data_IF_839983665624
#
_entry.id   IF_839983665624
#
_cell.length_a   1.000
_cell.length_b   1.000
_cell.length_c   1.000
_cell.angle_alpha   90.00
_cell.angle_beta   90.00
_cell.angle_gamma   90.00
#
_symmetry.space_group_name_H-M   'P 1'
#
loop_
_entity.id
_entity.type
_entity.pdbx_description
1 polymer ?
#
# COMPACT_ATOMS: atom_id res chain seq x y z
N UNK A 1 -42.26 37.28 -49.54
CA UNK A 1 -43.85 37.06 -49.42
C UNK A 1 -43.46 35.41 -48.47
N UNK A 2 -44.19 35.60 -47.23
CA UNK A 2 -45.29 35.16 -46.81
C UNK A 2 -45.78 36.11 -45.71
N UNK A 3 -46.72 36.07 -45.00
CA UNK A 3 -47.55 37.00 -44.12
C UNK A 3 -48.79 36.64 -43.76
N UNK A 4 -49.04 37.25 -42.29
CA UNK A 4 -50.36 36.82 -41.79
C UNK A 4 -50.84 35.56 -40.87
N UNK A 5 -51.32 35.43 -39.61
CA UNK A 5 -51.97 36.47 -39.13
C UNK A 5 -51.88 36.37 -37.73
N UNK A 6 -52.31 37.00 -36.36
CA UNK A 6 -52.63 37.55 -35.15
C UNK A 6 -53.68 36.10 -34.50
N UNK A 7 -53.82 35.67 -33.48
CA UNK A 7 -54.19 36.29 -32.23
C UNK A 7 -54.45 35.60 -30.74
N UNK A 8 -54.06 35.97 -29.61
CA UNK A 8 -54.75 36.37 -28.30
C UNK A 8 -54.81 35.36 -27.42
N UNK A 9 -54.48 35.03 -25.55
CA UNK A 9 -55.04 35.56 -24.58
C UNK A 9 -54.20 34.81 -23.57
N UNK A 10 -54.01 35.94 -22.70
CA UNK A 10 -54.18 36.33 -21.26
C UNK A 10 -53.90 35.65 -20.24
N UNK A 11 -53.05 35.21 -18.82
CA UNK A 11 -52.82 36.77 -18.21
C UNK A 11 -53.65 36.39 -16.40
N UNK A 12 -52.13 35.87 -16.36
CA UNK A 12 -52.61 36.50 -14.73
C UNK A 12 -51.47 36.07 -13.25
N UNK A 13 -50.99 36.75 -12.87
CA UNK A 13 -49.77 36.36 -11.39
C UNK A 13 -50.87 36.69 -10.16
N UNK A 14 -50.96 36.07 -9.35
CA UNK A 14 -51.27 36.63 -8.13
C UNK A 14 -50.55 36.27 -6.72
N UNK A 15 -50.91 37.34 -6.17
CA UNK A 15 -49.54 37.74 -4.66
C UNK A 15 -50.64 37.77 -3.60
N UNK A 16 -50.08 37.17 -2.34
CA UNK A 16 -49.97 37.60 -0.77
C UNK A 16 -51.52 36.78 -0.57
N UNK A 17 -52.27 36.92 0.54
CA UNK A 17 -51.67 37.67 1.52
C UNK A 17 -51.38 36.99 2.93
N UNK A 18 -50.78 37.30 4.24
CA UNK A 18 -50.36 37.25 5.10
C UNK A 18 -51.26 37.10 6.29
N UNK A 19 -51.02 36.58 7.90
CA UNK A 19 -52.03 36.56 9.09
C UNK A 19 -50.91 36.14 10.15
N UNK A 20 -50.69 37.05 10.85
CA UNK A 20 -50.01 36.25 12.08
C UNK A 20 -51.18 35.89 13.42
N UNK A 21 -51.12 35.51 14.42
CA UNK A 21 -50.91 36.00 15.80
C UNK A 21 -50.08 35.40 17.06
N UNK A 22 -49.29 36.51 17.66
CA UNK A 22 -49.56 36.29 19.35
C UNK A 22 -49.22 34.86 20.15
N UNK A 23 -48.49 34.91 21.02
CA UNK A 23 -47.74 35.61 22.08
C UNK A 23 -46.78 35.12 23.01
N UNK A 24 -46.16 35.96 23.95
CA UNK A 24 -44.99 35.89 24.93
C UNK A 24 -45.73 34.65 25.66
N UNK A 25 -44.70 34.27 26.25
CA UNK A 25 -43.92 34.06 27.74
C UNK A 25 -42.74 33.64 28.14
N UNK A 26 -42.12 34.42 29.28
CA UNK A 26 -41.58 34.01 30.29
C UNK A 26 -41.02 33.35 31.22
N UNK A 27 -40.56 32.49 31.76
CA UNK A 27 -39.64 32.22 32.75
C UNK A 27 -38.29 31.02 32.59
N UNK A 28 -37.08 31.55 33.22
CA UNK A 28 -36.54 31.59 34.48
C UNK A 28 -36.09 30.08 34.64
N UNK A 29 -35.36 29.87 34.64
CA UNK A 29 -34.43 28.74 35.70
C UNK A 29 -34.74 27.50 36.26
N UNK A 30 -33.83 26.53 35.67
CA UNK A 30 -33.16 25.49 36.27
C UNK A 30 -32.19 25.18 35.88
N UNK A 31 -30.86 25.62 36.47
CA UNK A 31 -29.23 24.68 36.46
C UNK A 31 -29.82 23.68 37.26
N UNK A 32 -29.61 22.33 36.53
CA UNK A 32 -29.39 21.37 37.12
C UNK A 32 -28.14 20.27 35.82
N UNK A 33 -26.80 20.43 36.40
CA UNK A 33 -25.79 19.44 36.26
C UNK A 33 -26.24 18.14 35.53
N UNK A 34 -25.29 17.15 34.96
CA UNK A 34 -25.41 16.71 34.07
C UNK A 34 -24.54 16.19 33.17
N UNK A 35 -23.52 16.20 33.59
CA UNK A 35 -22.00 15.83 33.10
C UNK A 35 -22.10 14.29 32.50
N UNK A 36 -22.32 14.42 30.85
CA UNK A 36 -22.12 13.08 30.62
C UNK A 36 -21.68 12.57 29.46
N UNK A 37 -20.54 12.35 28.81
CA UNK A 37 -19.70 11.79 27.71
C UNK A 37 -20.65 11.98 26.52
N UNK A 38 -20.23 12.76 26.01
CA UNK A 38 -20.49 13.48 24.66
C UNK A 38 -19.47 13.57 23.76
N UNK A 39 -17.70 13.55 24.11
CA UNK A 39 -17.05 14.62 23.40
C UNK A 39 -16.04 13.24 22.55
N UNK A 40 -16.45 11.78 24.14
CA UNK A 40 -15.28 10.74 23.46
C UNK A 40 -16.43 9.79 21.99
N UNK A 41 -16.91 10.13 21.34
CA UNK A 41 -17.62 9.79 19.93
C UNK A 41 -17.11 10.20 18.78
N UNK A 42 -16.97 11.37 18.96
CA UNK A 42 -16.32 12.36 17.52
C UNK A 42 -15.06 12.43 17.46
N UNK A 43 -14.14 11.51 18.62
CA UNK A 43 -12.74 11.45 17.95
C UNK A 43 -12.71 10.41 17.01
N UNK A 44 -13.33 9.18 17.44
CA UNK A 44 -13.34 7.67 16.89
C UNK A 44 -13.71 7.74 15.62
N UNK A 45 -13.96 8.76 14.92
CA UNK A 45 -14.76 8.74 13.57
C UNK A 45 -13.44 9.47 12.22
N UNK A 46 -12.64 10.07 12.75
CA UNK A 46 -11.53 10.90 12.26
C UNK A 46 -10.61 9.37 11.32
N UNK A 47 -10.55 9.54 10.18
CA UNK A 47 -9.72 8.83 9.16
C UNK A 47 -8.28 9.17 9.17
N UNK A 48 -7.28 8.52 9.19
CA UNK A 48 -6.03 8.76 9.11
C UNK A 48 -5.60 9.12 7.36
N UNK A 49 -4.61 9.75 7.27
CA UNK A 49 -4.43 10.35 5.82
C UNK A 49 -3.25 8.71 5.73
N UNK A 50 -3.59 8.54 4.26
CA UNK A 50 -1.82 7.52 4.09
C UNK A 50 -0.87 8.40 4.07
N UNK A 51 0.12 8.01 4.61
CA UNK A 51 1.80 8.63 4.64
C UNK A 51 2.51 8.26 3.87
N UNK A 52 3.13 9.61 2.72
CA UNK A 52 3.54 9.74 1.45
C UNK A 52 4.84 9.84 2.36
N UNK A 53 6.25 9.30 1.65
CA UNK A 53 7.40 9.42 2.38
C UNK A 53 7.95 9.33 0.61
N UNK A 54 8.90 10.47 0.12
CA UNK A 54 9.82 10.31 -1.02
C UNK A 54 11.29 10.37 -0.73
N UNK A 55 12.01 8.92 -1.56
CA UNK A 55 13.33 9.25 -1.41
C UNK A 55 13.61 9.14 -3.36
N UNK A 56 14.74 10.17 -2.86
CA UNK A 56 15.37 10.04 -4.42
C UNK A 56 16.98 9.32 -4.09
N UNK A 57 16.96 8.56 -5.17
CA UNK A 57 18.48 7.78 -5.05
C UNK A 57 19.69 8.75 -5.30
N UNK A 58 20.49 8.75 -5.36
CA UNK A 58 22.21 9.63 -6.25
C UNK A 58 22.36 8.70 -7.53
N UNK A 59 22.83 10.19 -8.32
CA UNK A 59 23.35 9.52 -9.83
C UNK A 59 23.76 7.99 -9.71
N UNK A 60 23.48 6.99 -10.90
CA UNK A 60 24.12 5.79 -11.19
C UNK A 60 25.85 6.09 -11.63
N UNK A 61 26.20 5.22 -10.96
CA UNK A 61 27.62 5.54 -11.49
C UNK A 61 27.34 5.56 -13.16
N UNK A 62 26.85 4.76 -14.07
CA UNK A 62 26.55 5.83 -15.51
C UNK A 62 26.12 6.80 -15.22
N UNK A 63 25.29 7.48 -15.24
CA UNK A 63 24.86 9.32 -14.80
C UNK A 63 26.11 9.72 -14.88
N UNK A 64 26.93 9.88 -13.76
CA UNK A 64 27.61 10.80 -12.96
C UNK A 64 28.90 10.57 -14.12
N UNK A 65 29.01 9.74 -14.95
CA UNK A 65 30.38 9.21 -15.66
C UNK A 65 30.35 10.46 -16.63
N UNK A 66 28.79 10.23 -17.73
CA UNK A 66 28.46 11.16 -18.59
C UNK A 66 27.91 12.47 -18.45
N UNK A 67 28.15 13.08 -16.81
CA UNK A 67 27.83 14.42 -16.21
C UNK A 67 26.05 14.61 -16.41
N UNK A 68 25.59 13.65 -16.11
CA UNK A 68 23.68 13.53 -16.09
C UNK A 68 23.45 15.22 -15.67
N UNK A 69 22.61 15.96 -15.90
CA UNK A 69 22.55 16.78 -15.54
C UNK A 69 21.42 16.58 -14.38
N UNK A 70 21.60 17.12 -12.93
CA UNK A 70 20.62 16.69 -11.82
C UNK A 70 19.73 18.21 -12.05
N UNK A 71 18.21 18.18 -12.21
CA UNK A 71 17.06 18.70 -12.33
C UNK A 71 15.87 18.18 -11.22
N UNK A 72 16.06 17.74 -9.73
CA UNK A 72 15.70 17.34 -8.28
C UNK A 72 16.36 17.75 -7.74
N UNK A 73 15.81 18.57 -6.73
CA UNK A 73 16.35 19.17 -5.52
C UNK A 73 16.01 18.77 -4.58
N UNK A 74 15.99 18.12 -3.21
CA UNK A 74 15.05 17.84 -2.06
C UNK A 74 15.92 18.29 -0.59
N UNK A 75 14.66 19.30 0.01
CA UNK A 75 14.84 19.76 0.85
C UNK A 75 14.51 18.96 2.00
N UNK A 76 15.22 18.49 2.95
CA UNK A 76 14.68 17.09 4.18
C UNK A 76 14.03 18.13 5.27
N UNK A 77 14.70 19.35 5.60
CA UNK A 77 14.08 20.28 6.84
C UNK A 77 12.57 20.69 6.62
N UNK A 78 12.77 20.60 5.17
CA UNK A 78 11.53 21.11 4.50
C UNK A 78 10.38 20.50 4.13
N UNK A 79 10.90 19.10 4.08
CA UNK A 79 9.93 17.84 3.62
C UNK A 79 9.62 18.27 2.18
N UNK A 80 10.95 19.50 1.37
CA UNK A 80 10.60 19.55 0.29
C UNK A 80 11.30 18.71 -1.19
N UNK A 81 10.68 18.45 -2.52
CA UNK A 81 10.89 18.07 -3.51
C UNK A 81 11.04 19.00 -4.57
N UNK A 82 11.80 19.81 -5.26
CA UNK A 82 11.80 20.77 -6.15
C UNK A 82 12.19 19.75 -7.38
N UNK A 83 11.71 19.91 -8.54
CA UNK A 83 11.84 19.60 -10.12
C UNK A 83 12.35 20.75 -10.59
N UNK A 84 13.00 21.16 -11.02
CA UNK A 84 13.62 22.60 -11.96
C UNK A 84 14.63 22.09 -13.36
N UNK A 85 13.65 22.77 -14.16
CA UNK A 85 14.65 22.09 -15.97
C UNK A 85 14.11 23.93 -16.57
N UNK A 86 15.07 24.50 -16.87
CA UNK A 86 15.57 25.01 -17.68
C UNK A 86 16.55 25.33 -19.25
N UNK A 87 15.98 24.58 -20.09
CA UNK A 87 16.54 24.02 -21.29
C UNK A 87 15.59 24.18 -22.57
N UNK A 88 15.71 24.22 -23.81
CA UNK A 88 14.74 24.34 -24.72
C UNK A 88 13.67 24.98 -24.69
N UNK A 89 13.32 25.70 -24.04
CA UNK A 89 11.81 26.21 -24.24
C UNK A 89 10.83 25.79 -23.26
N UNK A 90 11.23 24.93 -22.53
CA UNK A 90 10.66 24.01 -21.44
C UNK A 90 10.95 24.63 -20.03
N UNK A 91 10.44 25.63 -19.38
CA UNK A 91 10.13 26.07 -18.25
C UNK A 91 9.76 25.13 -16.69
N UNK A 92 10.17 24.17 -15.98
CA UNK A 92 9.85 23.27 -15.23
C UNK A 92 10.05 23.99 -14.12
N UNK A 93 8.99 24.79 -13.29
CA UNK A 93 9.59 24.66 -11.55
C UNK A 93 8.24 24.31 -10.82
N UNK A 94 8.39 23.71 -10.35
CA UNK A 94 7.15 22.58 -8.89
C UNK A 94 8.23 22.16 -8.09
N UNK A 95 7.02 22.42 -7.18
CA UNK A 95 7.51 22.18 -5.87
C UNK A 95 6.35 21.15 -4.89
N UNK A 96 7.32 20.05 -4.55
CA UNK A 96 6.31 19.24 -3.99
C UNK A 96 6.47 18.78 -2.60
N UNK A 97 5.07 19.17 -1.46
CA UNK A 97 5.91 18.24 0.03
C UNK A 97 5.42 17.57 0.03
N UNK A 98 5.92 16.62 0.76
CA UNK A 98 5.80 14.96 1.46
C UNK A 98 5.68 15.16 3.18
N UNK A 99 5.13 14.10 3.83
CA UNK A 99 5.37 14.22 4.91
C UNK A 99 6.50 13.99 5.53
N UNK A 100 7.90 13.20 4.76
CA UNK A 100 9.66 13.03 4.79
C UNK A 100 10.07 12.98 3.52
N UNK A 101 11.24 13.24 3.06
CA UNK A 101 12.05 13.77 2.02
C UNK A 101 13.27 13.10 2.30
N UNK A 102 13.63 12.23 1.72
CA UNK A 102 14.81 11.69 1.92
C UNK A 102 15.92 11.97 0.67
N UNK A 103 16.70 12.69 0.56
CA UNK A 103 17.62 12.98 -0.83
C UNK A 103 18.29 11.90 -0.61
N UNK A 104 19.23 11.95 -2.06
CA UNK A 104 21.14 11.32 -2.32
C UNK A 104 21.59 10.46 -1.40
N UNK A 105 21.81 11.31 -0.21
CA UNK A 105 22.50 10.93 0.76
C UNK A 105 21.88 10.51 1.86
N UNK A 106 20.78 10.31 1.87
CA UNK A 106 19.90 9.59 3.13
C UNK A 106 20.36 7.75 2.94
N UNK A 107 20.24 7.61 4.67
CA UNK A 107 20.47 6.18 4.31
C UNK A 107 19.60 5.24 4.56
N UNK A 108 19.97 3.93 4.42
CA UNK A 108 18.62 3.09 4.40
C UNK A 108 18.36 3.24 6.21
N UNK A 109 18.68 3.47 6.75
CA UNK A 109 19.13 2.75 8.43
C UNK A 109 17.93 4.35 9.03
N UNK A 110 18.18 5.26 8.26
CA UNK A 110 17.42 6.81 8.35
C UNK A 110 16.50 6.96 7.92
N UNK A 111 15.81 6.39 6.96
CA UNK A 111 14.70 6.21 6.19
C UNK A 111 13.89 5.24 7.09
N UNK A 112 14.49 3.68 7.47
CA UNK A 112 13.90 2.94 8.54
C UNK A 112 12.95 3.84 9.83
N UNK A 113 14.07 3.95 10.16
CA UNK A 113 14.01 4.60 11.96
C UNK A 113 12.86 5.55 11.78
N UNK A 114 13.19 6.77 10.87
CA UNK A 114 11.94 7.95 11.20
C UNK A 114 10.67 7.44 10.43
N UNK A 115 10.74 6.44 9.82
CA UNK A 115 9.51 6.63 8.42
C UNK A 115 8.55 5.49 8.88
N UNK A 116 9.55 4.03 8.96
CA UNK A 116 8.87 2.86 9.05
C UNK A 116 9.07 2.47 9.99
N UNK A 117 10.23 2.39 10.98
CA UNK A 117 10.17 1.99 12.58
C UNK A 117 8.96 2.13 13.42
N UNK A 118 7.97 3.63 13.23
CA UNK A 118 6.60 3.48 14.10
C UNK A 118 5.57 2.50 13.39
N UNK A 119 5.68 2.55 12.21
CA UNK A 119 4.41 1.08 11.17
C UNK A 119 4.93 0.07 11.96
N UNK A 120 5.87 -0.39 11.76
CA UNK A 120 6.28 -1.76 12.65
C UNK A 120 5.70 -2.13 14.04
N UNK A 121 5.90 -0.92 15.10
CA UNK A 121 5.43 -0.98 16.40
C UNK A 121 3.85 -1.30 16.22
N UNK A 122 3.04 0.14 15.47
CA UNK A 122 1.92 -0.25 14.86
C UNK A 122 1.33 -1.69 14.63
N UNK A 123 2.25 -2.31 13.71
CA UNK A 123 2.07 -3.91 13.83
C UNK A 123 1.68 -4.51 15.26
N UNK A 124 2.83 -3.97 15.76
CA UNK A 124 2.97 -5.02 17.02
C UNK A 124 1.66 -4.73 18.18
N UNK A 125 1.19 -3.60 17.96
CA UNK A 125 -0.31 -3.02 18.50
C UNK A 125 -1.66 -3.70 18.32
N UNK A 126 -1.11 -4.34 17.06
CA UNK A 126 -2.19 -5.09 16.47
C UNK A 126 -3.30 -4.43 15.08
N UNK A 127 -2.93 -3.53 14.86
CA UNK A 127 -2.85 -2.95 13.44
C UNK A 127 -2.74 -3.40 12.42
N UNK A 128 -3.58 -3.38 11.16
CA UNK A 128 -2.78 -4.10 9.54
C UNK A 128 -2.46 -3.01 9.20
N UNK A 129 -0.75 -2.92 8.43
CA UNK A 129 -0.30 -1.94 7.92
C UNK A 129 0.51 -2.59 6.60
N UNK A 130 0.69 -1.78 5.81
CA UNK A 130 1.30 -1.80 4.69
C UNK A 130 2.17 -1.01 3.89
N UNK A 131 3.00 -1.20 3.58
CA UNK A 131 4.29 -0.26 3.41
C UNK A 131 4.56 -0.86 1.73
N UNK A 132 4.57 -0.05 0.71
CA UNK A 132 4.90 -0.10 -0.52
C UNK A 132 5.81 0.86 -1.46
N UNK A 133 6.46 0.37 -2.14
CA UNK A 133 7.49 1.35 -2.81
C UNK A 133 7.03 1.35 -4.11
N UNK A 134 7.26 2.80 -4.77
CA UNK A 134 6.36 3.05 -5.87
C UNK A 134 7.15 3.95 -6.62
N UNK A 135 7.27 3.89 -8.13
CA UNK A 135 7.99 4.93 -9.40
C UNK A 135 8.60 3.83 -10.24
N UNK A 136 9.26 4.89 -11.19
CA UNK A 136 9.87 4.26 -12.47
C UNK A 136 10.89 3.12 -11.84
N UNK A 137 11.20 1.82 -13.15
CA UNK A 137 12.36 1.00 -13.10
C UNK A 137 14.03 2.17 -12.92
N UNK A 138 14.23 1.26 -11.61
CA UNK A 138 15.99 1.72 -11.30
C UNK A 138 15.66 2.64 -10.83
N UNK A 139 14.80 3.16 -10.43
CA UNK A 139 15.01 4.67 -9.04
C UNK A 139 15.23 4.15 -7.70
N UNK A 140 14.99 2.57 -7.18
CA UNK A 140 15.32 1.91 -6.43
C UNK A 140 13.96 1.25 -5.35
N UNK A 141 13.03 1.04 -5.82
CA UNK A 141 12.35 0.26 -5.21
C UNK A 141 12.19 -0.86 -4.53
N UNK A 142 13.11 -2.23 -5.05
CA UNK A 142 13.47 -3.08 -4.80
C UNK A 142 14.75 -2.89 -3.67
N UNK A 143 15.90 -2.16 -4.00
CA UNK A 143 16.88 -1.41 -2.70
C UNK A 143 16.01 -1.05 -1.90
N UNK A 144 15.03 -0.37 -1.77
CA UNK A 144 14.50 0.65 -0.63
C UNK A 144 13.66 -1.16 0.27
N UNK A 145 13.24 -1.68 -0.38
CA UNK A 145 12.19 -2.56 0.03
C UNK A 145 13.13 -3.60 0.76
N UNK A 146 14.19 -4.77 -0.54
CA UNK A 146 15.16 -5.61 0.05
C UNK A 146 16.07 -4.98 0.80
N UNK A 147 16.81 -3.99 -0.20
CA UNK A 147 18.39 -3.66 0.46
C UNK A 147 19.41 -4.23 -0.77
N UNK A 148 20.66 -4.16 -0.40
CA UNK A 148 21.72 -4.93 -1.28
C UNK A 148 21.61 -6.37 -1.03
N UNK A 149 22.76 -7.27 -1.48
CA UNK A 149 22.79 -8.76 -1.34
C UNK A 149 23.51 -8.72 0.09
N UNK A 150 22.83 -9.93 1.07
CA UNK A 150 23.20 -10.35 2.62
C UNK A 150 25.47 -10.61 2.24
N UNK A 151 25.79 -9.95 2.70
CA UNK A 151 27.47 -10.20 2.93
C UNK A 151 27.53 -11.38 3.74
N UNK A 152 28.38 -12.26 3.11
CA UNK A 152 28.72 -13.63 3.52
C UNK A 152 28.92 -13.62 4.62
N UNK A 153 29.26 -12.93 5.53
CA UNK A 153 30.31 -12.74 6.82
C UNK A 153 29.27 -12.64 8.17
N UNK A 154 27.87 -12.67 7.71
CA UNK A 154 26.69 -12.85 9.28
C UNK A 154 26.64 -12.02 9.64
N UNK A 155 26.91 -10.19 9.28
CA UNK A 155 26.50 -8.87 9.67
C UNK A 155 25.65 -8.61 8.98
N UNK A 156 24.89 -7.92 9.91
CA UNK A 156 23.39 -6.94 9.12
C UNK A 156 23.95 -5.94 8.08
N UNK A 157 23.89 -6.22 7.14
CA UNK A 157 24.02 -4.93 6.00
C UNK A 157 23.66 -3.91 6.43
N UNK A 158 24.81 -2.67 6.39
CA UNK A 158 24.15 -1.44 6.33
C UNK A 158 23.30 -0.87 5.59
N UNK A 159 23.00 -1.34 4.43
CA UNK A 159 22.45 -1.28 2.98
C UNK A 159 21.20 -2.39 3.52
N UNK A 160 21.35 -2.62 3.97
CA UNK A 160 19.85 -3.74 4.43
C UNK A 160 18.51 -2.39 4.14
N UNK A 161 17.64 -3.24 3.29
CA UNK A 161 16.31 -2.29 3.07
C UNK A 161 14.81 -2.45 4.16
N UNK A 162 14.06 -2.11 3.82
CA UNK A 162 12.65 -2.02 5.15
C UNK A 162 12.41 -3.28 5.39
N UNK A 163 11.93 -4.40 4.86
CA UNK A 163 11.68 -6.25 4.84
C UNK A 163 12.92 -6.35 5.78
N UNK A 164 14.58 -6.84 5.85
CA UNK A 164 14.84 -7.02 6.83
C UNK A 164 15.19 -6.62 8.14
N UNK A 165 15.34 -4.90 8.25
CA UNK A 165 14.96 -3.87 9.13
C UNK A 165 13.59 -4.23 9.93
N UNK A 166 12.81 -4.46 8.82
CA UNK A 166 10.98 -4.75 9.83
C UNK A 166 11.19 -5.72 10.48
N UNK A 167 11.93 -7.21 9.72
CA UNK A 167 11.86 -8.47 10.58
C UNK A 167 13.14 -8.36 12.13
N UNK A 168 13.86 -7.78 11.58
CA UNK A 168 14.93 -7.86 13.27
C UNK A 168 14.59 -6.73 13.94
N UNK A 169 13.77 -5.91 13.58
CA UNK A 169 13.12 -4.38 14.76
C UNK A 169 11.73 -5.64 15.35
N UNK A 170 11.00 -6.26 14.71
CA UNK A 170 9.72 -7.37 15.61
C UNK A 170 10.54 -8.56 16.16
N UNK A 171 11.29 -9.22 15.99
CA UNK A 171 11.69 -10.23 16.53
C UNK A 171 12.58 -9.30 18.06
N UNK A 172 13.47 -8.64 17.49
CA UNK A 172 13.91 -7.78 18.74
C UNK A 172 13.00 -7.28 20.04
N UNK A 173 12.11 -6.84 19.57
CA UNK A 173 10.68 -6.20 20.55
C UNK A 173 10.12 -7.24 21.10
N UNK A 174 9.67 -8.26 20.28
CA UNK A 174 9.09 -9.63 21.15
C UNK A 174 10.11 -10.49 21.93
N UNK A 175 11.01 -10.33 21.93
CA UNK A 175 12.16 -11.19 22.38
C UNK A 175 12.53 -10.04 24.12
N UNK A 176 12.54 -9.11 23.67
CA UNK A 176 13.08 -8.07 24.75
C UNK A 176 11.29 -7.84 25.91
N UNK A 177 9.91 -8.16 25.18
CA UNK A 177 9.08 -8.42 25.70
C UNK A 177 8.46 -9.64 26.50
N UNK A 178 9.50 -10.67 26.41
CA UNK A 178 9.17 -11.86 26.46
C UNK A 178 7.87 -12.62 26.23
N UNK A 179 7.77 -11.72 24.76
CA UNK A 179 6.47 -12.53 24.07
C UNK A 179 5.96 -13.90 23.86
N UNK A 180 4.91 -14.48 23.78
CA UNK A 180 4.68 -15.65 23.35
C UNK A 180 3.44 -15.55 22.16
N UNK A 181 4.17 -15.57 21.18
CA UNK A 181 3.63 -15.34 19.66
C UNK A 181 3.86 -16.33 19.11
N UNK A 182 2.83 -16.22 17.78
CA UNK A 182 3.45 -16.75 16.24
C UNK A 182 3.33 -16.48 15.22
N UNK A 183 4.14 -16.50 14.34
CA UNK A 183 4.42 -15.38 13.38
C UNK A 183 4.44 -16.34 11.63
N UNK A 184 3.86 -16.11 11.36
CA UNK A 184 3.64 -16.73 9.66
C UNK A 184 3.55 -15.32 8.79
N UNK A 185 3.98 -15.66 7.40
CA UNK A 185 4.86 -15.30 6.37
C UNK A 185 4.32 -16.21 4.98
N UNK A 186 3.86 -14.96 4.03
CA UNK A 186 3.37 -15.42 2.92
C UNK A 186 4.19 -14.11 1.94
N UNK A 187 4.49 -15.26 0.51
CA UNK A 187 4.75 -14.33 -0.81
C UNK A 187 4.71 -14.92 -1.92
N UNK A 188 3.89 -13.62 -2.49
CA UNK A 188 3.38 -14.10 -3.80
C UNK A 188 4.30 -12.77 -4.78
N UNK A 189 3.66 -13.19 -5.67
CA UNK A 189 4.30 -12.39 -6.83
C UNK A 189 2.84 -12.12 -7.84
N UNK A 190 2.95 -11.20 -8.54
CA UNK A 190 1.80 -10.58 -9.25
C UNK A 190 2.27 -10.43 -10.45
N UNK A 191 2.29 -11.11 -11.74
CA UNK A 191 2.37 -10.66 -13.00
C UNK A 191 1.67 -10.55 -14.40
N UNK A 192 1.41 -10.34 -15.22
CA UNK A 192 0.66 -10.23 -16.22
C UNK A 192 -0.61 -10.54 -15.75
N UNK A 193 -1.49 -9.94 -14.59
CA UNK A 193 -2.29 -10.41 -13.87
C UNK A 193 -2.17 -11.79 -13.31
N UNK A 194 -2.20 -12.54 -13.04
CA UNK A 194 -1.48 -14.14 -12.50
C UNK A 194 -0.71 -13.86 -11.32
N UNK A 195 -1.43 -14.58 -10.17
CA UNK A 195 -0.79 -14.54 -9.02
C UNK A 195 -0.21 -16.19 -8.81
N UNK A 196 1.52 -15.68 -8.47
CA UNK A 196 1.82 -16.64 -8.50
C UNK A 196 2.65 -17.07 -6.64
N UNK A 197 2.14 -18.14 -6.07
CA UNK A 197 2.77 -18.55 -4.84
C UNK A 197 4.58 -18.41 -5.08
N UNK A 198 4.76 -17.71 -4.40
CA UNK A 198 6.74 -17.70 -4.01
C UNK A 198 7.10 -18.94 -3.01
N UNK A 199 6.83 -19.40 -2.10
CA UNK A 199 6.81 -20.25 -1.43
C UNK A 199 6.65 -21.42 -1.55
N UNK A 200 5.54 -21.80 -2.88
CA UNK A 200 4.91 -23.03 -3.15
C UNK A 200 6.04 -24.17 -3.36
N UNK A 201 6.57 -25.03 -2.98
CA UNK A 201 7.59 -26.58 -3.10
C UNK A 201 7.45 -26.29 -4.75
N UNK A 202 8.97 -26.41 -5.24
CA UNK A 202 9.55 -26.87 -7.00
C UNK A 202 8.69 -27.91 -7.17
N UNK A 203 8.45 -29.12 -6.92
CA UNK A 203 8.65 -30.26 -7.20
C UNK A 203 6.80 -29.89 -8.01
N UNK A 204 5.72 -29.27 -7.59
CA UNK A 204 4.86 -29.05 -8.20
C UNK A 204 4.71 -28.06 -9.64
N UNK A 205 5.91 -27.63 -10.23
CA UNK A 205 5.94 -26.57 -10.90
C UNK A 205 6.76 -27.64 -12.51
N UNK A 206 7.49 -28.36 -11.97
CA UNK A 206 7.83 -29.33 -13.00
C UNK A 206 7.61 -30.34 -13.83
N UNK A 207 6.63 -31.18 -13.13
CA UNK A 207 6.37 -32.74 -13.26
C UNK A 207 4.82 -32.69 -13.48
N UNK A 208 4.00 -31.74 -13.60
CA UNK A 208 2.49 -31.96 -13.78
C UNK A 208 2.25 -31.64 -15.21
N UNK A 209 1.75 -32.73 -15.42
CA UNK A 209 1.12 -32.67 -17.16
C UNK A 209 -0.15 -33.05 -16.96
N UNK A 210 -0.93 -32.75 -15.43
CA UNK A 210 -1.94 -32.87 -15.26
C UNK A 210 -2.91 -31.99 -14.31
N UNK A 211 -3.65 -30.83 -15.20
CA UNK A 211 -3.76 -29.26 -14.73
C UNK A 211 -4.35 -29.93 -13.39
N UNK A 212 -5.36 -30.54 -12.95
CA UNK A 212 -6.39 -30.89 -11.83
C UNK A 212 -5.45 -31.28 -10.33
N UNK A 213 -4.19 -31.00 -10.48
CA UNK A 213 -3.40 -31.16 -8.80
C UNK A 213 -2.78 -29.90 -8.27
N UNK A 214 -3.07 -28.75 -9.51
CA UNK A 214 -2.43 -27.30 -9.08
C UNK A 214 -3.62 -26.69 -7.78
N UNK A 215 -3.54 -26.73 -6.82
CA UNK A 215 -3.99 -25.75 -5.61
C UNK A 215 -4.40 -24.36 -6.49
N UNK A 216 -5.75 -24.37 -6.79
CA UNK A 216 -6.27 -23.14 -7.39
C UNK A 216 -6.22 -22.07 -6.45
N UNK A 217 -4.83 -21.02 -7.17
CA UNK A 217 -4.90 -20.27 -6.58
C UNK A 217 -5.53 -18.80 -6.87
N UNK A 218 -6.72 -18.49 -5.89
CA UNK A 218 -7.41 -17.77 -6.09
C UNK A 218 -7.72 -16.40 -5.53
N UNK A 219 -8.25 -15.10 -5.81
CA UNK A 219 -8.74 -14.09 -5.65
C UNK A 219 -10.04 -13.94 -4.92
N UNK A 220 -9.83 -13.60 -3.85
CA UNK A 220 -11.67 -14.07 -2.79
C UNK A 220 -11.84 -12.91 -2.05
N UNK A 221 -13.11 -12.28 -2.13
CA UNK A 221 -13.89 -11.65 -1.22
C UNK A 221 -14.42 -12.24 -0.33
N UNK A 222 -14.31 -11.32 1.54
CA UNK A 222 -15.24 -12.26 2.32
C UNK A 222 -16.19 -11.56 2.22
N UNK A 223 -16.90 -12.10 2.49
CA UNK A 223 -18.38 -11.59 2.82
C UNK A 223 -19.00 -10.09 3.80
N UNK A 224 -17.43 -9.37 3.80
CA UNK A 224 -17.57 -8.23 4.68
C UNK A 224 -16.28 -7.28 3.74
N UNK A 225 -16.61 -7.70 2.88
CA UNK A 225 -15.36 -6.66 1.81
C UNK A 225 -14.15 -6.97 1.53
N UNK A 226 -13.45 -7.64 3.08
CA UNK A 226 -12.17 -7.68 2.42
C UNK A 226 -11.85 -8.94 1.53
N UNK A 227 -10.46 -8.88 1.24
CA UNK A 227 -10.29 -9.48 -0.05
C UNK A 227 -8.53 -10.30 0.57
N UNK A 228 -9.00 -11.90 0.43
CA UNK A 228 -7.81 -12.96 0.89
C UNK A 228 -7.64 -13.18 -0.69
N UNK A 229 -6.59 -14.31 -0.71
CA UNK A 229 -5.88 -15.19 -1.70
C UNK A 229 -6.33 -16.82 -1.05
N UNK A 230 -7.02 -17.35 -1.47
CA UNK A 230 -7.03 -18.49 -1.24
C UNK A 230 -6.13 -19.63 -1.76
N UNK A 231 -5.34 -20.79 -1.51
CA UNK A 231 -4.07 -21.68 -2.04
C UNK A 231 -2.35 -20.97 -1.68
N UNK A 232 -2.79 -19.80 -1.46
CA UNK A 232 -1.39 -19.30 -0.74
C UNK A 232 -0.83 -20.21 0.30
N UNK A 233 0.37 -20.76 0.14
CA UNK A 233 1.02 -21.26 1.49
C UNK A 233 1.60 -20.37 2.55
N UNK A 234 1.11 -20.39 4.20
CA UNK A 234 1.73 -19.77 5.00
C UNK A 234 2.83 -20.74 5.62
N UNK A 235 3.78 -20.22 5.69
CA UNK A 235 5.06 -20.59 6.26
C UNK A 235 4.97 -20.20 7.69
N UNK A 236 5.24 -21.20 8.37
CA UNK A 236 5.22 -20.40 10.02
C UNK A 236 7.21 -20.40 10.53
N UNK A 237 7.07 -19.79 10.78
CA UNK A 237 8.79 -19.19 11.45
C UNK A 237 8.92 -18.82 12.59
N UNK A 238 10.19 -19.12 13.04
CA UNK A 238 10.28 -18.86 14.86
C UNK A 238 11.69 -17.82 14.66
N UNK A 239 12.55 -17.84 13.78
CA UNK A 239 13.88 -17.32 13.60
C UNK A 239 13.57 -16.07 12.32
N UNK A 240 14.33 -14.88 12.88
CA UNK A 240 14.63 -13.85 11.71
C UNK A 240 15.69 -14.76 10.04
N UNK A 241 16.01 -15.67 10.76
CA UNK A 241 16.93 -16.12 9.62
C UNK A 241 16.48 -17.08 8.67
N UNK A 242 15.21 -17.62 9.51
CA UNK A 242 14.28 -18.21 8.60
C UNK A 242 13.86 -17.63 7.43
N UNK A 243 13.48 -15.96 8.00
CA UNK A 243 12.56 -15.37 6.70
C UNK A 243 13.79 -14.68 6.18
N UNK A 244 14.78 -14.39 6.05
CA UNK A 244 15.88 -14.37 5.24
C UNK A 244 16.13 -15.27 4.43
N UNK A 245 16.02 -16.79 4.36
CA UNK A 245 15.95 -17.97 3.92
C UNK A 245 14.54 -17.80 2.79
N UNK A 246 13.60 -17.58 3.31
CA UNK A 246 12.38 -17.68 2.71
C UNK A 246 12.57 -16.77 1.66
N UNK A 247 13.06 -15.33 1.98
CA UNK A 247 13.37 -14.43 1.60
C UNK A 247 14.12 -14.33 0.00
N UNK A 248 15.33 -14.47 0.67
CA UNK A 248 16.51 -15.44 -0.98
C UNK A 248 15.36 -16.64 -1.42
N UNK A 249 15.03 -17.20 -0.96
CA UNK A 249 14.38 -18.39 -2.04
C UNK A 249 13.38 -17.84 -3.17
N UNK A 250 12.18 -16.80 -2.54
CA UNK A 250 11.12 -15.98 -3.38
C UNK A 250 12.04 -15.27 -4.00
N UNK A 251 13.02 -14.54 -4.13
CA UNK A 251 13.46 -14.23 -5.35
C UNK A 251 14.54 -14.47 -6.31
N UNK A 252 15.13 -15.49 -5.56
CA UNK A 252 15.67 -16.74 -6.39
C UNK A 252 14.78 -17.09 -7.50
N UNK A 253 13.56 -17.66 -6.97
CA UNK A 253 12.08 -17.97 -7.97
C UNK A 253 11.73 -17.14 -9.40
N UNK A 254 11.97 -16.25 -8.45
CA UNK A 254 11.89 -14.45 -8.93
C UNK A 254 12.30 -14.40 -10.34
N UNK A 255 13.78 -14.79 -10.10
CA UNK A 255 15.19 -14.32 -10.78
C UNK A 255 15.33 -15.35 -11.77
N UNK A 256 14.72 -16.71 -11.61
CA UNK A 256 14.99 -18.05 -12.36
C UNK A 256 13.82 -17.87 -13.90
N UNK A 257 12.69 -17.04 -13.53
CA UNK A 257 11.50 -16.46 -14.59
C UNK A 257 12.33 -15.41 -15.42
N UNK A 258 13.41 -14.90 -15.00
CA UNK A 258 14.56 -13.75 -15.74
C UNK A 258 15.34 -14.48 -16.61
N UNK A 259 14.54 -14.59 -17.68
CA UNK A 259 15.40 -14.64 -19.10
C UNK A 259 16.39 -13.27 -19.29
N UNK A 260 17.58 -13.38 -19.41
CA UNK A 260 18.52 -12.35 -19.93
C UNK A 260 18.68 -11.33 -20.65
N UNK A 261 17.63 -10.94 -21.09
CA UNK A 261 17.06 -9.84 -21.69
C UNK A 261 15.50 -9.17 -21.09
N UNK A 262 14.69 -9.78 -20.01
CA UNK A 262 13.82 -9.52 -19.04
C UNK A 262 14.18 -9.21 -17.65
N UNK A 263 14.24 -7.94 -17.49
CA UNK A 263 14.64 -7.80 -15.88
C UNK A 263 13.31 -7.74 -15.14
N UNK A 264 12.72 -9.03 -14.69
CA UNK A 264 11.35 -8.97 -14.12
C UNK A 264 10.92 -8.78 -13.13
N UNK A 265 12.12 -8.61 -11.97
CA UNK A 265 11.71 -7.27 -10.88
C UNK A 265 11.19 -6.41 -11.46
N UNK A 266 11.45 -5.14 -12.67
CA UNK A 266 10.56 -4.49 -12.71
C UNK A 266 9.56 -4.64 -13.21
N UNK A 267 9.04 -5.65 -13.69
CA UNK A 267 7.93 -5.82 -14.44
C UNK A 267 6.61 -6.68 -13.38
N UNK A 268 6.93 -7.35 -12.46
CA UNK A 268 5.66 -8.04 -11.42
C UNK A 268 6.15 -7.45 -10.22
N UNK A 269 4.65 -7.27 -9.74
CA UNK A 269 4.65 -6.62 -8.29
C UNK A 269 4.89 -8.06 -6.90
N UNK A 270 5.44 -7.92 -6.36
CA UNK A 270 5.58 -9.00 -5.16
C UNK A 270 5.12 -8.55 -3.24
N UNK A 271 4.44 -8.87 -3.39
CA UNK A 271 4.08 -8.63 -2.15
C UNK A 271 4.05 -9.76 -1.01
N UNK A 272 5.15 -9.59 0.12
CA UNK A 272 5.65 -10.37 1.07
C UNK A 272 4.52 -9.99 2.49
N UNK A 273 4.09 -10.84 3.34
CA UNK A 273 2.80 -10.24 4.28
C UNK A 273 3.91 -11.17 5.27
N UNK A 274 3.68 -10.45 6.65
CA UNK A 274 4.26 -11.07 7.77
C UNK A 274 2.63 -10.63 8.81
N UNK A 275 2.24 -12.24 9.07
CA UNK A 275 1.17 -12.05 10.07
C UNK A 275 1.71 -12.37 11.37
N UNK A 276 1.23 -11.34 12.50
CA UNK A 276 2.27 -11.69 13.72
C UNK A 276 0.53 -12.08 14.99
N UNK A 277 0.57 -13.19 15.65
CA UNK A 277 -0.02 -13.10 16.61
C UNK A 277 0.48 -12.88 18.06
N UNK A 278 -0.20 -12.75 19.06
CA UNK A 278 0.84 -12.55 20.20
C UNK A 278 -0.14 -12.36 21.13
N UNK A 279 -0.10 -13.31 22.29
CA UNK A 279 -0.75 -13.55 23.15
C UNK A 279 -0.60 -12.49 24.41
N UNK A 280 -1.63 -11.94 24.74
CA UNK A 280 -2.01 -11.39 26.23
C UNK A 280 -2.82 -12.34 27.47
N UNK A 281 -2.39 -11.65 28.23
CA UNK A 281 -3.32 -12.02 29.46
C UNK A 281 -4.05 -10.48 30.16
N UNK A 282 -5.25 -10.07 29.64
CA UNK A 282 -5.96 -9.70 30.23
C UNK A 282 -6.15 -9.19 31.97
N UNK A 283 -6.11 -8.14 32.99
CA UNK A 283 -5.72 -8.21 33.77
C UNK A 283 -6.98 -9.07 35.08
N UNK A 284 -7.88 -9.30 33.93
CA UNK A 284 -8.55 -11.15 34.60
C UNK A 284 -8.27 -11.69 34.41
N UNK A 285 -6.82 -12.31 33.95
CA UNK A 285 -6.13 -13.24 33.71
C UNK A 285 -7.60 -14.57 32.63
N UNK A 286 -8.08 -13.67 31.48
CA UNK A 286 -8.00 -13.78 30.12
C UNK A 286 -7.59 -14.02 28.79
N UNK A 287 -7.14 -15.12 28.54
CA UNK A 287 -6.37 -15.32 27.34
C UNK A 287 -6.78 -14.54 26.17
N UNK A 288 -5.91 -13.47 25.60
CA UNK A 288 -6.42 -13.09 24.42
C UNK A 288 -4.99 -13.27 23.36
N UNK A 289 -5.76 -12.94 22.10
CA UNK A 289 -4.86 -13.02 21.00
C UNK A 289 -4.83 -11.22 20.03
N UNK A 290 -3.99 -10.95 20.56
CA UNK A 290 -3.39 -9.37 19.48
C UNK A 290 -3.36 -10.47 18.42
N UNK A 291 -3.87 -9.67 17.30
CA UNK A 291 -3.43 -10.01 15.75
C UNK A 291 -2.83 -8.75 15.02
N UNK A 292 -1.55 -8.40 14.31
CA UNK A 292 -1.31 -7.73 13.41
C UNK A 292 -1.15 -8.48 12.20
N UNK A 293 -0.42 -7.23 10.82
CA UNK A 293 -0.39 -7.67 9.35
C UNK A 293 0.75 -6.53 9.34
N UNK A 294 1.41 -7.23 8.43
CA UNK A 294 2.40 -6.50 8.08
C UNK A 294 2.33 -6.66 6.77
N UNK A 295 2.21 -5.66 5.38
CA UNK A 295 2.18 -6.18 3.71
C UNK A 295 3.55 -5.18 3.15
N UNK A 296 4.66 -5.47 3.03
CA UNK A 296 5.77 -5.15 2.04
C UNK A 296 6.10 -5.67 1.29
N UNK A 297 5.13 -4.33 0.22
CA UNK A 297 4.77 -4.67 -1.07
C UNK A 297 6.29 -3.62 -2.25
N UNK A 298 6.67 -4.13 -3.06
CA UNK A 298 7.18 -4.23 -4.17
C UNK A 298 6.95 -3.69 -5.44
N UNK A 299 6.00 -2.89 -5.92
CA UNK A 299 5.27 -2.56 -7.23
C UNK A 299 6.96 -2.66 -8.38
N UNK A 300 6.25 -3.00 -9.28
CA UNK A 300 6.50 -3.07 -10.83
C UNK A 300 6.93 -1.58 -11.04
N UNK A 301 7.76 -1.28 -12.12
CA UNK A 301 8.15 -0.10 -12.73
C UNK A 301 6.73 1.09 -13.85
N UNK A 302 6.73 1.96 -13.16
CA UNK A 302 5.52 2.71 -13.84
C UNK A 302 5.95 3.73 -14.83
N UNK A 303 6.81 3.18 -15.91
CA UNK A 303 7.45 4.08 -16.71
C UNK A 303 6.36 3.85 -18.29
N UNK A 304 6.40 4.48 -18.98
CA UNK A 304 5.56 4.34 -20.12
C UNK A 304 6.62 3.85 -21.11
N UNK A 305 5.61 2.58 -21.73
CA UNK A 305 6.39 1.44 -22.63
C UNK A 305 6.71 1.94 -24.03
N UNK A 306 6.26 3.22 -24.39
CA UNK A 306 5.87 4.15 -26.01
C UNK A 306 7.84 4.51 -25.81
N UNK A 307 8.59 4.42 -24.57
CA UNK A 307 10.22 4.51 -24.55
C UNK A 307 10.74 3.37 -24.35
N UNK A 308 10.65 2.07 -23.82
CA UNK A 308 11.07 1.26 -23.65
C UNK A 308 11.10 0.50 -25.00
N UNK A 309 11.01 0.43 -26.48
CA UNK A 309 11.34 -0.18 -27.65
C UNK A 309 10.36 -1.30 -27.42
N UNK A 310 9.62 -1.72 -27.21
CA UNK A 310 9.03 -2.88 -26.87
C UNK A 310 8.34 -3.48 -28.36
N UNK A 311 8.88 -4.87 -29.06
CA UNK A 311 8.06 -5.06 -30.25
C UNK A 311 7.01 -6.07 -29.91
N UNK A 312 5.77 -6.08 -30.74
CA UNK A 312 4.48 -6.75 -30.66
C UNK A 312 3.89 -7.58 -29.62
N UNK A 313 5.32 -8.29 -28.96
CA UNK A 313 4.82 -9.81 -27.68
C UNK A 313 4.81 -8.64 -26.69
N UNK A 314 5.87 -7.70 -26.46
CA UNK A 314 6.29 -7.05 -25.49
C UNK A 314 5.64 -6.23 -25.03
N UNK A 315 5.20 -5.19 -26.05
CA UNK A 315 4.24 -4.23 -25.94
C UNK A 315 2.66 -4.69 -25.17
N UNK A 316 2.27 -5.72 -25.24
CA UNK A 316 1.15 -6.62 -24.93
C UNK A 316 1.37 -6.73 -22.98
N UNK A 317 2.38 -7.19 -23.03
CA UNK A 317 2.81 -7.71 -21.57
C UNK A 317 3.22 -6.32 -21.25
N UNK A 318 3.83 -5.48 -21.61
CA UNK A 318 4.46 -4.03 -20.71
C UNK A 318 2.57 -3.21 -20.89
N UNK A 319 1.82 -3.55 -21.06
CA UNK A 319 0.33 -2.83 -21.70
C UNK A 319 -0.14 -3.80 -19.90
N UNK A 320 -0.31 -4.88 -19.84
CA UNK A 320 -0.48 -5.61 -18.89
C UNK A 320 -0.22 -4.80 -17.59
N UNK A 321 1.29 -4.36 -17.48
CA UNK A 321 1.51 -4.25 -16.45
C UNK A 321 1.59 -2.91 -15.94
N UNK A 322 1.34 -2.15 -17.29
CA UNK A 322 1.19 -0.42 -17.24
C UNK A 322 -0.70 -0.48 -17.00
N UNK A 323 -1.41 -1.30 -16.67
CA UNK A 323 -2.94 -1.54 -16.53
C UNK A 323 -3.35 -1.67 -14.97
N UNK A 324 -1.84 -2.56 -14.62
CA UNK A 324 -2.49 -2.66 -12.62
C UNK A 324 -1.76 -1.70 -12.28
N UNK A 325 -1.28 -0.49 -12.51
CA UNK A 325 -0.51 0.86 -12.03
C UNK A 325 -1.09 2.20 -12.90
N UNK A 326 -1.85 1.92 -13.96
CA UNK A 326 -2.70 2.84 -14.22
C UNK A 326 -4.09 2.44 -13.92
N UNK A 327 -4.68 1.41 -13.41
CA UNK A 327 -5.84 1.57 -12.25
C UNK A 327 -5.46 1.43 -11.04
N UNK A 328 -4.20 1.24 -10.50
CA UNK A 328 -4.02 2.18 -9.34
C UNK A 328 -4.33 3.31 -9.03
N UNK A 329 -3.62 4.43 -10.17
CA UNK A 329 -3.65 5.75 -10.37
C UNK A 329 -5.48 5.94 -10.18
N UNK A 330 -5.91 4.79 -11.00
CA UNK A 330 -7.82 5.85 -11.41
C UNK A 330 -8.03 5.42 -9.76
N UNK A 331 -7.90 4.34 -9.38
CA UNK A 331 -8.01 4.08 -7.68
C UNK A 331 -8.10 5.12 -7.32
N UNK A 332 -6.61 5.62 -6.83
CA UNK A 332 -6.45 6.80 -5.90
C UNK A 332 -7.08 8.49 -6.16
N UNK A 333 -7.04 8.68 -8.12
CA UNK A 333 -8.24 9.73 -8.25
C UNK A 333 -9.35 9.75 -7.61
N UNK A 334 -9.99 8.46 -8.27
CA UNK A 334 -11.41 8.10 -7.17
C UNK A 334 -11.66 8.21 -6.10
N UNK A 335 -11.07 7.94 -4.81
CA UNK A 335 -10.81 8.08 -3.66
C UNK A 335 -10.82 9.37 -3.02
N UNK A 336 -9.43 9.84 -4.00
CA UNK A 336 -9.67 11.55 -3.64
C UNK A 336 -9.97 12.78 -3.65
N UNK A 337 -11.16 12.29 -5.04
CA UNK A 337 -12.59 13.04 -5.53
C UNK A 337 -13.44 12.74 -4.55
N UNK A 338 -13.70 11.36 -3.76
CA UNK A 338 -14.66 10.68 -2.45
C UNK A 338 -15.81 10.56 -4.02
N UNK A 339 -15.17 9.66 -5.02
CA UNK A 339 -16.29 8.82 -5.96
C UNK A 339 -16.96 8.34 -5.57
N UNK A 340 -18.06 7.91 -5.59
CA UNK A 340 -19.09 6.76 -5.27
C UNK A 340 -18.41 5.46 -5.31
N UNK A 341 -17.93 5.07 -6.70
CA UNK A 341 -17.65 3.97 -7.43
C UNK A 341 -16.04 4.32 -7.37
N UNK A 342 -15.33 2.87 -6.63
CA UNK A 342 -13.61 3.01 -6.69
C UNK A 342 -13.17 1.49 -7.43
N UNK A 343 -12.39 1.90 -8.85
CA UNK A 343 -12.80 1.03 -9.43
C UNK A 343 -11.52 -0.21 -8.99
N UNK A 344 -11.69 -0.79 -7.72
CA UNK A 344 -10.43 -1.68 -7.52
C UNK A 344 -11.05 -3.18 -8.47
N UNK A 345 -11.54 -3.24 -9.04
CA UNK A 345 -11.89 -4.50 -9.48
C UNK A 345 -11.12 -4.52 -10.58
N UNK A 346 -10.90 -3.96 -11.14
CA UNK A 346 -9.95 -3.33 -12.94
C UNK A 346 -9.05 -4.08 -12.82
N UNK A 347 -8.22 -4.47 -11.40
CA UNK A 347 -7.06 -5.56 -11.54
C UNK A 347 -7.00 -5.85 -10.27
N UNK A 348 -5.84 -7.33 -10.66
CA UNK A 348 -6.14 -7.88 -9.30
C UNK A 348 -4.73 -7.14 -8.14
N UNK A 349 -4.33 -6.46 -8.37
CA UNK A 349 -3.54 -5.47 -7.49
C UNK A 349 -4.43 -4.50 -6.42
N UNK A 350 -5.53 -3.93 -7.20
CA UNK A 350 -6.02 -3.14 -6.93
C UNK A 350 -7.04 -3.69 -5.72
N UNK A 351 -7.28 -4.54 -6.13
CA UNK A 351 -7.99 -5.89 -4.62
C UNK A 351 -7.43 -6.35 -3.81
N UNK A 352 -6.14 -6.64 -4.49
CA UNK A 352 -4.95 -6.73 -3.30
C UNK A 352 -4.97 -5.55 -2.24
N UNK A 353 -4.87 -4.64 -2.89
CA UNK A 353 -4.37 -3.48 -2.29
C UNK A 353 -6.04 -2.72 -1.39
N UNK A 354 -7.19 -3.22 -1.96
CA UNK A 354 -7.96 -2.32 -1.74
C UNK A 354 -8.23 -2.02 0.33
N UNK A 355 -7.73 -3.08 1.10
CA UNK A 355 -7.75 -2.47 2.63
C UNK A 355 -6.88 -1.45 2.79
N UNK A 356 -5.61 -0.97 1.52
CA UNK A 356 -5.02 -0.34 1.70
C UNK A 356 -4.73 0.94 1.45
N UNK A 357 -5.71 1.33 0.45
CA UNK A 357 -6.07 2.42 0.11
C UNK A 357 -7.50 2.90 0.25
N UNK A 358 -8.12 3.39 0.64
CA UNK A 358 -9.68 3.90 1.51
C UNK A 358 -10.14 2.61 2.31
N UNK A 359 -9.24 1.93 2.94
CA UNK A 359 -9.66 0.76 3.64
C UNK A 359 -9.63 0.80 5.41
N UNK A 360 -9.40 -0.70 5.92
CA UNK A 360 -8.97 -0.46 7.28
C UNK A 360 -7.58 -0.45 7.72
N UNK A 361 -6.32 -0.16 6.88
CA UNK A 361 -5.12 -0.83 7.06
C UNK A 361 -4.62 1.24 7.20
N UNK A 362 -3.35 0.64 7.69
CA UNK A 362 -2.40 2.28 8.05
C UNK A 362 -1.05 1.91 6.71
N UNK A 363 -1.17 2.76 6.08
CA UNK A 363 -0.13 2.77 4.69
C UNK A 363 0.22 3.93 4.65
N UNK A 364 1.27 3.78 3.94
CA UNK A 364 2.93 4.42 3.86
C UNK A 364 3.02 4.29 2.26
N UNK A 365 3.63 5.28 1.45
CA UNK A 365 4.05 4.93 0.02
C UNK A 365 5.24 5.67 0.02
N UNK A 366 6.31 4.64 -0.24
CA UNK A 366 7.71 5.23 -0.63
C UNK A 366 7.79 5.64 -2.01
N UNK A 367 7.83 6.88 -2.30
CA UNK A 367 7.77 7.37 -3.49
C UNK A 367 9.52 7.48 -3.90
N UNK A 368 10.13 6.97 -5.13
CA UNK A 368 11.13 6.74 -5.43
C UNK A 368 11.34 7.47 -6.68
N UNK A 369 12.40 8.05 -6.60
CA UNK A 369 12.64 8.66 -8.00
C UNK A 369 14.02 8.92 -8.31
N UNK A 370 14.13 9.35 -9.32
CA UNK A 370 15.50 9.27 -9.86
C UNK A 370 16.07 11.14 -9.99
N UNK A 371 16.81 11.70 -9.68
CA UNK A 371 17.71 13.05 -9.92
C UNK A 371 17.53 13.30 -11.33
N UNK A 372 18.15 12.72 -12.38
CA UNK A 372 18.09 12.69 -13.80
C UNK A 372 17.32 14.05 -14.58
N UNK A 373 17.89 14.33 -15.37
CA UNK A 373 17.11 15.01 -16.50
C UNK A 373 16.65 14.20 -17.28
N UNK A 374 16.98 13.05 -17.57
CA UNK A 374 16.66 11.72 -18.56
C UNK A 374 15.29 10.89 -17.70
N UNK A 375 14.88 11.39 -16.68
CA UNK A 375 13.89 10.77 -15.97
C UNK A 375 13.25 11.58 -15.82
N UNK A 376 13.41 13.12 -16.12
CA UNK A 376 12.11 14.09 -15.52
C UNK A 376 10.29 13.94 -15.35
N UNK A 377 10.42 13.52 -16.74
CA UNK A 377 9.03 13.39 -16.80
C UNK A 377 8.62 11.84 -16.36
N UNK A 378 8.86 11.09 -16.31
CA UNK A 378 8.54 10.17 -15.63
C UNK A 378 9.01 10.21 -13.72
N UNK A 379 9.60 11.23 -13.27
CA UNK A 379 9.58 11.79 -11.81
C UNK A 379 8.50 12.47 -11.56
N UNK A 380 8.40 13.30 -12.48
CA UNK A 380 6.91 14.08 -12.36
C UNK A 380 5.76 13.53 -12.39
N UNK A 381 5.87 12.72 -13.18
CA UNK A 381 4.68 11.48 -13.05
C UNK A 381 4.21 10.61 -11.32
N UNK A 382 5.52 10.21 -10.77
CA UNK A 382 5.57 9.70 -9.62
C UNK A 382 5.13 10.70 -8.76
N UNK A 383 5.55 11.96 -8.63
CA UNK A 383 6.06 13.03 -7.59
C UNK A 383 4.13 13.79 -7.15
N UNK A 384 3.14 13.53 -8.74
CA UNK A 384 1.85 14.09 -8.93
C UNK A 384 0.82 13.06 -8.64
N UNK A 385 1.81 11.37 -8.53
CA UNK A 385 0.90 10.38 -8.14
C UNK A 385 0.95 10.25 -6.72
N UNK A 386 2.22 10.58 -6.42
CA UNK A 386 2.68 10.36 -4.33
C UNK A 386 1.82 11.77 -3.69
N UNK A 387 1.49 12.84 -4.20
CA UNK A 387 1.17 14.02 -3.69
C UNK A 387 -0.42 13.95 -3.72
N UNK A 388 -0.96 13.29 -4.75
CA UNK A 388 -2.08 12.90 -4.59
C UNK A 388 -2.39 12.02 -3.58
N UNK A 389 -1.82 11.03 -3.07
CA UNK A 389 -1.90 10.01 -2.85
C UNK A 389 -2.42 10.21 -0.93
N UNK A 390 -1.45 11.28 -0.76
CA UNK A 390 -0.93 11.95 0.47
C UNK A 390 -2.50 11.71 1.19
N UNK A 391 -3.35 12.67 0.23
CA UNK A 391 -5.19 13.06 0.51
C UNK A 391 -5.72 11.62 0.33
N UNK A 392 -5.47 10.77 0.58
CA UNK A 392 -6.31 9.37 0.38
C UNK A 392 -7.08 9.12 2.57
N UNK A 393 -8.02 8.97 2.85
CA UNK A 393 -8.20 9.01 4.04
C UNK A 393 -8.90 7.21 4.16
N UNK A 394 -8.01 6.32 5.46
CA UNK A 394 -8.05 5.26 6.04
C UNK A 394 -8.58 5.08 6.84
N UNK A 395 -9.75 4.47 7.62
CA UNK A 395 -10.35 3.89 8.70
C UNK A 395 -9.40 2.86 9.59
N UNK A 396 -8.12 2.90 9.69
CA UNK A 396 -7.10 1.59 10.75
C UNK A 396 -8.26 0.97 12.09
N UNK A 397 -8.26 -0.02 11.49
CA UNK A 397 -8.99 -0.83 12.95
C UNK A 397 -7.79 -1.43 13.68
N UNK A 398 -7.75 -1.66 14.88
CA UNK A 398 -7.14 -2.53 15.14
C UNK A 398 -7.57 -3.83 15.68
N UNK A 399 -7.29 -5.00 14.70
CA UNK A 399 -7.73 -6.61 15.18
C UNK A 399 -8.20 -6.87 16.30
N UNK A 400 -9.52 -7.03 16.48
CA UNK A 400 -10.62 -7.21 17.66
C UNK A 400 -9.36 -8.47 18.48
N UNK A 401 -9.20 -8.37 19.61
CA UNK A 401 -8.67 -9.16 20.68
C UNK A 401 -10.04 -9.79 20.50
N UNK A 402 -8.88 -11.36 20.26
CA UNK A 402 -9.98 -12.85 20.16
C UNK A 402 -10.11 -13.50 21.58
N UNK A 403 -10.67 -14.09 22.30
CA UNK A 403 -10.77 -14.73 23.63
C UNK A 403 -9.66 -16.21 22.31
N UNK A 404 -8.72 -16.61 23.17
CA UNK A 404 -8.36 -18.01 22.69
C UNK A 404 -9.01 -19.39 22.50
N UNK A 405 -10.19 -19.05 23.16
CA UNK A 405 -11.21 -20.29 23.25
C UNK A 405 -12.00 -19.71 22.01
N UNK A 406 -12.80 -18.53 21.58
CA UNK A 406 -13.25 -18.03 20.49
C UNK A 406 -12.92 -18.69 19.12
N UNK A 407 -11.53 -18.15 19.06
CA UNK A 407 -10.75 -18.68 17.96
C UNK A 407 -10.62 -19.79 17.60
N UNK A 408 -10.37 -20.60 18.89
CA UNK A 408 -10.66 -22.22 18.73
C UNK A 408 -11.70 -22.38 18.03
N UNK A 409 -12.91 -22.22 18.78
CA UNK A 409 -14.36 -22.48 18.52
C UNK A 409 -14.63 -21.74 17.03
N UNK A 410 -13.53 -21.23 16.79
CA UNK A 410 -14.00 -20.39 15.01
C UNK A 410 -13.27 -21.27 14.50
N UNK A 411 -12.55 -21.22 14.48
CA UNK A 411 -11.48 -22.60 13.60
C UNK A 411 -11.64 -23.98 13.46
N UNK A 412 -12.68 -24.29 14.70
CA UNK A 412 -13.63 -25.73 14.78
C UNK A 412 -14.86 -25.25 13.57
N UNK A 413 -15.50 -24.49 14.13
CA UNK A 413 -16.73 -24.29 13.59
C UNK A 413 -16.48 -24.15 11.55
N UNK A 414 -14.93 -23.40 11.27
CA UNK A 414 -14.90 -23.24 9.97
C UNK A 414 -13.76 -24.99 8.90
N UNK A 415 -13.72 -25.90 9.90
CA UNK A 415 -12.90 -26.89 9.65
C UNK A 415 -14.01 -28.05 9.51
N UNK A 416 -15.11 -27.72 10.16
CA UNK A 416 -16.52 -28.74 9.93
C UNK A 416 -16.89 -28.02 9.17
N UNK A 417 -17.41 -27.09 8.40
CA UNK A 417 -17.88 -26.22 7.22
C UNK A 417 -17.16 -26.97 6.18
N UNK A 418 -16.06 -26.97 6.88
CA UNK A 418 -15.00 -27.52 4.97
C UNK A 418 -15.45 -28.75 5.31
N UNK A 419 -15.19 -29.49 6.25
CA UNK A 419 -15.72 -30.78 6.30
C UNK A 419 -16.81 -31.49 5.78
N UNK A 420 -18.06 -30.72 5.69
CA UNK A 420 -19.59 -30.63 5.30
C UNK A 420 -19.61 -30.41 4.07
N UNK A 421 -18.80 -29.52 3.58
CA UNK A 421 -18.57 -28.75 2.12
C UNK A 421 -17.43 -29.71 1.16
N UNK A 422 -17.00 -30.54 1.11
CA UNK A 422 -16.74 -31.58 0.23
C UNK A 422 -16.72 -33.18 0.20
#
# INVERSE_FOLDING_TARGET
MDSSLQQRRGGLVSLSPSQTPRSSDKSVRDLRSGDSNSSSKHEKDKGVNVQVILRCRPLSEDEARIHTPVVITCNENRREVCAVQNIANKQIDRTFLFDKVFGPSSQQKELFDLAVSPIVNEVLEGYNCTIFAYGQTGTGKTYTMEGGARKKNGEFPSDAGVIPRSVKQIFDILEAQNAEYSMKVTFLELYNEEITDLLAPEETSKFIVDDKTKKPIALMEDGKGGVFVRGLEEEIVTTANEIYKILERGSAKRRTAETLLNKQSSRSHSIFSITIHIKECTPEGEEMIKCGKLNLVDLAGSENISRSGAREGRAREAGEINKSLLTLGRVINALVEHSGHVPYRDSKLTRLLRDSLGGKTKTCIIATISPSVHCLEETLSTLDYAHRAKNIKNKPEINQKMMKSAVIKDLYSEIDRLKQGS
#
